data_IF_377602511835
#
_entry.id   IF_377602511835
#
_cell.length_a   1.000
_cell.length_b   1.000
_cell.length_c   1.000
_cell.angle_alpha   90.00
_cell.angle_beta   90.00
_cell.angle_gamma   90.00
#
_symmetry.space_group_name_H-M   'P 1'
#
loop_
_entity.id
_entity.type
_entity.pdbx_description
1 polymer ?
#
# COMPACT_ATOMS: atom_id res chain seq x y z
N UNK A 1 -6.54 -16.26 -0.95
CA UNK A 1 -6.20 -15.65 0.37
C UNK A 1 -6.51 -14.14 0.18
N UNK A 2 -6.63 -14.04 1.72
CA UNK A 2 -7.35 -12.36 1.56
C UNK A 2 -5.71 -11.53 1.97
N UNK A 3 -5.36 -10.52 1.70
CA UNK A 3 -4.02 -9.81 1.82
C UNK A 3 -4.60 -8.54 2.30
N UNK A 4 -4.34 -7.89 3.12
CA UNK A 4 -4.83 -6.25 3.53
C UNK A 4 -3.01 -5.80 4.11
N UNK A 5 -3.15 -4.59 3.29
CA UNK A 5 -1.55 -4.08 3.29
C UNK A 5 -1.60 -3.18 3.66
N UNK A 6 -0.60 -2.91 4.29
CA UNK A 6 -0.53 -1.55 5.11
C UNK A 6 -0.37 -0.70 4.43
N UNK A 7 -0.16 0.75 4.61
CA UNK A 7 -0.24 1.83 4.27
C UNK A 7 1.16 2.07 3.31
N UNK A 8 2.27 1.71 3.95
CA UNK A 8 3.53 1.92 3.53
C UNK A 8 3.69 0.74 2.12
N UNK A 9 3.08 -0.37 2.37
CA UNK A 9 3.20 -1.32 0.68
C UNK A 9 2.09 -0.86 0.27
N UNK A 10 0.97 -0.18 0.08
CA UNK A 10 -0.02 -0.09 -0.86
C UNK A 10 0.10 1.23 -1.47
N UNK A 11 1.11 2.31 -1.31
CA UNK A 11 1.58 3.10 -1.95
C UNK A 11 2.79 2.99 -2.26
N UNK A 12 3.66 1.91 -1.85
CA UNK A 12 5.02 1.45 -2.68
C UNK A 12 4.22 0.50 -4.02
N UNK A 13 3.45 -0.48 -3.84
CA UNK A 13 2.74 -0.99 -4.88
C UNK A 13 2.01 -0.07 -5.77
N UNK A 14 1.51 1.08 -5.48
CA UNK A 14 0.73 1.87 -6.79
C UNK A 14 2.23 2.97 -7.29
N UNK A 15 2.75 2.87 -6.61
CA UNK A 15 4.57 4.05 -7.15
C UNK A 15 5.72 3.22 -7.71
N UNK A 16 5.13 2.05 -8.06
CA UNK A 16 6.80 0.99 -8.27
C UNK A 16 7.85 1.49 -7.73
N UNK A 17 7.79 1.45 -6.05
CA UNK A 17 9.09 1.51 -5.64
C UNK A 17 9.28 0.44 -5.06
N UNK A 18 10.88 0.27 -5.33
CA UNK A 18 11.87 -0.47 -5.31
C UNK A 18 12.68 -0.92 -3.97
N UNK A 19 11.81 -0.42 -2.75
CA UNK A 19 11.19 -1.13 -1.59
C UNK A 19 10.52 -2.08 -1.04
N UNK A 20 9.40 -2.19 -2.32
CA UNK A 20 8.82 -2.95 -2.12
C UNK A 20 9.42 -4.25 -2.70
N UNK A 21 9.36 -5.35 -1.30
CA UNK A 21 10.06 -6.81 -2.04
C UNK A 21 9.20 -7.62 -3.00
N UNK A 22 10.42 -8.34 -3.63
CA UNK A 22 9.45 -8.82 -4.64
C UNK A 22 8.83 -10.41 -4.10
N UNK A 23 8.68 -10.55 -3.37
CA UNK A 23 7.61 -11.56 -2.41
C UNK A 23 5.98 -10.92 -2.12
N UNK A 24 6.47 -9.61 -2.02
CA UNK A 24 4.62 -8.47 -1.61
C UNK A 24 4.70 -8.32 -3.03
N UNK A 25 5.59 -8.81 -4.24
CA UNK A 25 4.99 -8.27 -5.57
C UNK A 25 4.34 -9.36 -6.25
N UNK A 26 4.78 -10.75 -5.81
CA UNK A 26 4.05 -12.14 -6.56
C UNK A 26 3.11 -12.07 -5.71
N UNK A 27 2.61 -11.80 -4.53
CA UNK A 27 1.91 -11.50 -3.85
C UNK A 27 0.49 -11.45 -4.14
N UNK A 28 0.88 -9.53 -4.37
CA UNK A 28 0.29 -8.52 -4.92
C UNK A 28 -0.78 -8.98 -6.16
N UNK A 29 0.13 -9.45 -6.94
CA UNK A 29 -0.14 -10.13 -8.93
C UNK A 29 -0.39 -11.10 -8.53
N UNK A 30 -1.09 -11.89 -7.52
CA UNK A 30 -1.11 -13.23 -7.94
C UNK A 30 -2.80 -13.15 -8.06
N UNK A 31 -3.22 -13.96 -8.69
CA UNK A 31 -4.70 -14.03 -9.07
C UNK A 31 -5.05 -14.75 -7.89
N UNK A 32 -4.87 -15.03 -6.96
CA UNK A 32 -5.51 -16.05 -6.10
C UNK A 32 -5.52 -15.43 -4.57
N UNK A 33 -5.04 -13.97 -4.81
CA UNK A 33 -5.33 -13.28 -3.17
C UNK A 33 -5.87 -12.07 -4.15
N UNK A 34 -6.96 -11.90 -2.87
CA UNK A 34 -7.96 -11.16 -2.88
C UNK A 34 -7.71 -9.47 -2.22
N UNK A 35 -6.62 -8.21 -2.82
CA UNK A 35 -5.75 -7.39 -1.95
C UNK A 35 -6.75 -6.34 -1.52
N UNK A 36 -6.94 -6.20 -0.36
CA UNK A 36 -7.76 -4.94 0.43
C UNK A 36 -6.62 -4.17 0.93
N UNK A 37 -7.40 -2.69 0.93
CA UNK A 37 -6.71 -1.71 1.52
C UNK A 37 -7.60 -0.79 2.74
N UNK A 38 -7.18 -0.37 3.95
CA UNK A 38 -8.04 -0.31 5.16
C UNK A 38 -8.62 1.14 4.63
N UNK A 39 -9.90 1.25 4.54
CA UNK A 39 -10.65 3.23 4.12
C UNK A 39 -9.69 4.13 5.17
N UNK A 40 -9.66 3.66 6.51
CA UNK A 40 -8.67 4.67 7.31
C UNK A 40 -7.30 4.93 6.84
N UNK A 41 -6.58 3.77 5.98
CA UNK A 41 -5.04 4.46 5.99
C UNK A 41 -5.16 5.00 4.63
N UNK A 42 -6.46 5.11 3.90
CA UNK A 42 -6.61 6.00 3.01
C UNK A 42 -7.04 7.56 3.38
N UNK A 43 -7.21 7.75 4.69
CA UNK A 43 -7.98 8.86 5.25
C UNK A 43 -6.63 9.61 5.63
N UNK A 44 -5.71 8.73 6.49
CA UNK A 44 -4.55 9.15 7.33
C UNK A 44 -3.78 9.58 5.84
N UNK A 45 -3.76 8.94 4.84
CA UNK A 45 -2.84 9.72 3.51
C UNK A 45 -3.36 10.85 3.45
N UNK A 46 -4.72 11.42 2.91
CA UNK A 46 -4.94 12.28 2.51
C UNK A 46 -4.99 13.60 3.65
N UNK A 47 -5.15 13.43 4.78
CA UNK A 47 -4.57 14.15 5.99
C UNK A 47 -3.47 14.38 6.32
N UNK A 48 -2.05 13.48 6.10
CA UNK A 48 -0.65 14.05 6.02
C UNK A 48 -0.63 14.62 4.93
N UNK A 49 -0.89 13.94 3.68
CA UNK A 49 -0.87 14.92 2.44
C UNK A 49 -1.04 16.28 2.72
N UNK A 50 -2.17 16.71 3.09
CA UNK A 50 -3.14 17.98 3.09
C UNK A 50 -2.04 18.73 4.08
N UNK A 51 -1.26 18.37 4.98
CA UNK A 51 -0.60 18.76 6.25
C UNK A 51 0.71 19.32 5.55
N UNK A 52 1.11 18.72 4.73
CA UNK A 52 2.63 18.49 4.15
C UNK A 52 3.27 17.95 5.38
N UNK A 53 3.18 16.81 5.61
CA UNK A 53 3.91 15.84 6.53
C UNK A 53 3.50 14.74 5.62
N UNK A 54 4.56 15.04 4.52
CA UNK A 54 4.69 14.15 3.26
C UNK A 54 6.27 12.98 3.54
N UNK A 55 6.46 13.34 4.70
CA UNK A 55 8.01 12.60 5.38
C UNK A 55 7.49 10.74 5.24
N UNK A 56 7.28 9.87 4.34
CA UNK A 56 7.18 8.39 3.56
C UNK A 56 8.38 8.20 3.02
#
# INVERSE_FOLDING_TARGET
MNLLLDTHIALWAITDSPKLVEQARELILSPKTAVWISVASLWEIAIKHSLGRGDM
#
